data_IF_169378149350
#
_entry.id   IF_169378149350
#
_cell.length_a   1.000
_cell.length_b   1.000
_cell.length_c   1.000
_cell.angle_alpha   90.00
_cell.angle_beta   90.00
_cell.angle_gamma   90.00
#
_symmetry.space_group_name_H-M   'P 1'
#
loop_
_entity.id
_entity.type
_entity.pdbx_description
1 polymer ?
#
# COMPACT_ATOMS: atom_id res chain seq x y z
N UNK A 1 -0.69 15.95 -4.23
CA UNK A 1 -1.63 15.70 -3.36
C UNK A 1 -0.72 15.22 -1.94
N UNK A 2 -0.95 15.59 -0.99
CA UNK A 2 -0.29 15.39 0.33
C UNK A 2 -0.84 14.35 1.02
N UNK A 3 -0.54 12.91 0.90
CA UNK A 3 -1.04 11.82 1.13
C UNK A 3 -0.53 11.82 2.82
N UNK A 4 -2.09 12.15 3.61
CA UNK A 4 -1.53 12.42 5.05
C UNK A 4 -1.72 11.14 5.36
N UNK A 5 -0.58 10.80 5.66
CA UNK A 5 -0.08 9.52 6.48
C UNK A 5 0.14 9.16 7.77
N UNK A 6 -0.43 8.46 8.72
CA UNK A 6 -0.15 8.19 10.65
C UNK A 6 1.36 7.73 10.35
N UNK A 7 2.28 8.67 11.31
CA UNK A 7 3.51 8.44 11.41
C UNK A 7 4.10 6.95 11.63
N UNK A 8 3.23 6.03 11.82
CA UNK A 8 3.31 4.53 11.91
C UNK A 8 3.45 4.06 10.72
N UNK A 9 3.20 4.53 9.72
CA UNK A 9 2.86 3.89 8.27
C UNK A 9 4.07 3.17 7.59
N UNK A 10 4.27 1.76 7.42
CA UNK A 10 5.46 1.55 7.10
C UNK A 10 5.26 1.17 5.69
N UNK A 11 4.07 0.93 5.09
CA UNK A 11 4.23 0.96 3.93
C UNK A 11 3.89 2.38 3.06
N UNK A 12 4.77 3.01 2.59
CA UNK A 12 4.15 4.56 1.74
C UNK A 12 4.33 4.08 0.37
N UNK A 13 3.92 5.28 -0.09
CA UNK A 13 3.95 5.37 -2.22
C UNK A 13 4.26 4.77 -2.70
N UNK A 14 5.81 5.57 -2.60
CA UNK A 14 7.10 5.06 -2.56
C UNK A 14 7.31 3.64 -2.49
N UNK A 15 6.88 3.09 -1.69
CA UNK A 15 7.06 1.35 -1.30
C UNK A 15 6.56 0.66 -2.30
N UNK A 16 5.16 1.28 -2.15
CA UNK A 16 4.42 0.43 -3.03
C UNK A 16 4.30 0.40 -4.54
N UNK A 17 4.78 1.99 -4.71
CA UNK A 17 5.01 1.91 -5.94
C UNK A 17 6.31 1.11 -6.59
N UNK A 18 7.58 0.80 -5.85
CA UNK A 18 8.64 -0.14 -6.06
C UNK A 18 8.72 -1.74 -6.43
N UNK A 19 7.20 -2.48 -5.27
CA UNK A 19 7.04 -3.19 -5.53
C UNK A 19 6.43 -4.00 -6.74
N UNK A 20 5.40 -2.44 -7.00
CA UNK A 20 4.46 -2.97 -8.39
C UNK A 20 5.86 -2.67 -9.99
N UNK A 21 6.59 -2.04 -9.72
CA UNK A 21 7.68 -1.96 -10.82
C UNK A 21 8.68 -3.11 -10.63
N UNK A 22 8.95 -3.54 -9.51
CA UNK A 22 10.13 -4.80 -9.43
C UNK A 22 10.13 -6.10 -10.18
N UNK A 23 10.54 -6.82 -10.82
CA UNK A 23 10.14 -7.66 -11.17
C UNK A 23 10.63 -9.21 -9.99
N UNK A 24 11.73 -8.66 -9.39
CA UNK A 24 12.09 -9.14 -7.61
C UNK A 24 11.10 -10.16 -7.23
N UNK A 25 11.71 -11.04 -7.10
CA UNK A 25 10.72 -11.90 -5.93
C UNK A 25 10.15 -11.35 -4.47
N UNK A 26 9.18 -11.85 -4.36
CA UNK A 26 8.74 -11.06 -3.02
C UNK A 26 9.68 -11.62 -1.35
N UNK A 27 10.61 -12.76 -1.70
CA UNK A 27 11.48 -12.75 -0.60
C UNK A 27 12.28 -11.80 -0.45
N UNK A 28 12.98 -11.47 -1.60
CA UNK A 28 14.09 -10.59 -1.90
C UNK A 28 13.35 -9.19 -1.62
N UNK A 29 12.22 -8.56 -2.50
CA UNK A 29 11.40 -6.80 -1.86
C UNK A 29 11.28 -7.53 -0.26
N UNK A 30 10.71 -8.31 0.34
CA UNK A 30 10.62 -8.36 1.41
C UNK A 30 11.66 -8.20 2.62
N UNK A 31 12.86 -9.18 1.83
CA UNK A 31 14.23 -8.42 2.79
C UNK A 31 14.92 -7.02 2.68
N UNK A 32 14.73 -6.65 1.22
CA UNK A 32 15.15 -4.57 1.01
C UNK A 32 14.81 -3.83 1.73
N UNK A 33 12.87 -3.72 1.66
CA UNK A 33 11.98 -3.28 1.74
C UNK A 33 11.86 -3.23 3.53
N UNK A 34 12.21 -4.52 4.78
CA UNK A 34 11.72 -4.81 5.75
C UNK A 34 10.32 -4.77 6.11
N UNK A 35 9.80 -5.43 5.03
CA UNK A 35 8.21 -5.70 4.85
C UNK A 35 8.20 -6.87 4.84
N UNK A 36 6.38 -7.52 5.63
CA UNK A 36 6.22 -8.84 5.67
C UNK A 36 6.28 -8.90 4.16
N UNK A 37 6.23 -11.01 4.15
CA UNK A 37 6.22 -11.01 2.51
C UNK A 37 4.73 -11.03 2.03
N UNK A 38 3.76 -11.10 2.83
CA UNK A 38 1.96 -11.39 2.50
C UNK A 38 1.65 -9.82 2.36
N UNK A 39 2.71 -8.63 2.43
CA UNK A 39 2.58 -7.45 2.24
C UNK A 39 2.70 -7.31 0.82
N UNK A 40 4.15 -7.48 0.50
CA UNK A 40 4.55 -7.32 -1.15
C UNK A 40 3.29 -8.16 -1.89
N UNK A 41 3.19 -9.63 -1.76
CA UNK A 41 2.25 -10.27 -2.47
C UNK A 41 1.11 -9.25 -2.36
N UNK A 42 0.38 -8.89 -1.66
CA UNK A 42 -1.06 -8.18 -1.20
C UNK A 42 -0.80 -7.50 -2.27
N UNK A 43 0.41 -6.46 -2.14
CA UNK A 43 0.71 -5.02 -3.22
C UNK A 43 0.44 -5.37 -4.70
N UNK A 44 1.90 -6.35 -4.94
CA UNK A 44 1.89 -7.23 -6.28
C UNK A 44 0.58 -7.54 -7.13
N UNK A 45 -0.56 -7.90 -5.79
CA UNK A 45 -1.65 -8.32 -6.71
C UNK A 45 -2.43 -7.38 -6.81
N UNK A 46 -2.10 -5.96 -6.85
CA UNK A 46 -3.45 -4.93 -6.46
C UNK A 46 -3.27 -4.09 -8.07
N UNK A 47 -4.09 -3.41 -8.58
CA UNK A 47 -3.78 -2.70 -9.96
C UNK A 47 -3.39 -1.51 -9.90
N UNK A 48 -3.65 -0.81 -8.69
CA UNK A 48 -3.44 0.48 -8.09
C UNK A 48 -2.50 0.69 -6.90
N UNK A 49 -1.49 1.55 -7.51
CA UNK A 49 -0.91 1.84 -5.92
C UNK A 49 -0.90 3.19 -4.73
N UNK A 50 -2.17 3.84 -5.35
CA UNK A 50 -2.92 5.21 -4.87
C UNK A 50 -4.08 4.41 -3.49
N UNK A 51 -4.12 4.68 -2.69
CA UNK A 51 -4.85 4.65 -1.39
C UNK A 51 -6.16 5.03 -2.10
N UNK A 52 -7.14 3.83 -1.78
CA UNK A 52 -8.52 4.10 -2.02
C UNK A 52 -9.29 4.22 -1.33
N UNK A 53 -9.94 5.45 -1.24
CA UNK A 53 -11.18 6.05 0.01
C UNK A 53 -11.92 4.83 0.62
N UNK A 54 -12.19 4.97 1.62
CA UNK A 54 -12.57 3.51 2.51
C UNK A 54 -13.66 5.03 3.15
N UNK A 55 -15.04 4.51 2.44
CA UNK A 55 -15.98 4.70 3.60
C UNK A 55 -17.04 4.82 2.32
N UNK A 56 -18.61 4.75 3.10
CA UNK A 56 -19.60 5.15 2.17
C UNK A 56 -19.55 6.06 1.30
N UNK A 57 -20.10 5.67 0.30
CA UNK A 57 -20.14 7.00 -0.70
C UNK A 57 -21.25 8.10 -0.79
N UNK A 58 -21.83 7.56 0.04
CA UNK A 58 -23.07 8.41 0.56
C UNK A 58 -22.82 8.62 1.55
N UNK A 59 -22.25 9.12 2.84
CA UNK A 59 -22.30 8.84 4.18
C UNK A 59 -23.46 9.08 4.73
N UNK A 60 -24.63 8.23 5.31
CA UNK A 60 -25.92 8.45 6.20
C UNK A 60 -25.40 8.25 7.44
N UNK A 61 -25.22 9.59 8.10
CA UNK A 61 -25.60 9.91 9.38
C UNK A 61 -26.38 11.32 10.39
N UNK A 62 -27.36 10.61 10.25
CA UNK A 62 -28.04 11.70 11.06
C UNK A 62 -28.16 11.47 12.56
N UNK A 63 -27.40 12.96 12.88
CA UNK A 63 -28.19 13.03 14.35
C UNK A 63 -29.16 12.50 14.67
#
# INVERSE_FOLDING_TARGET
MGQVRHGSATTTHAVRAAIQRSQASLAQLSRELGINPKTVAKWRKRETVEDRKTGPKEPRSTV
#
